data_IF_770722390561
#
_entry.id   IF_770722390561
#
_cell.length_a   1.000
_cell.length_b   1.000
_cell.length_c   1.000
_cell.angle_alpha   90.00
_cell.angle_beta   90.00
_cell.angle_gamma   90.00
#
_symmetry.space_group_name_H-M   'P 1'
#
loop_
_entity.id
_entity.type
_entity.pdbx_description
1 polymer ?
#
# COMPACT_ATOMS: atom_id res chain seq x y z
N UNK A 1 2.49 14.74 -13.99
CA UNK A 1 3.11 13.75 -15.08
C UNK A 1 4.63 13.93 -15.50
N UNK A 2 5.13 15.07 -14.85
CA UNK A 2 6.66 14.72 -14.57
C UNK A 2 7.38 14.10 -13.37
N UNK A 3 6.45 14.31 -12.12
CA UNK A 3 6.61 13.36 -10.99
C UNK A 3 6.79 12.23 -11.27
N UNK A 4 5.63 11.90 -11.85
CA UNK A 4 5.32 10.08 -12.01
C UNK A 4 6.57 9.89 -13.52
N UNK A 5 6.62 10.44 -14.24
CA UNK A 5 7.87 10.05 -15.46
C UNK A 5 9.60 9.70 -14.49
N UNK A 6 9.52 11.43 -13.46
CA UNK A 6 10.85 11.15 -12.89
C UNK A 6 11.01 9.75 -11.86
N UNK A 7 9.61 9.26 -11.38
CA UNK A 7 9.55 8.59 -10.46
C UNK A 7 10.21 7.33 -10.66
N UNK A 8 9.15 6.93 -11.78
CA UNK A 8 9.49 5.60 -12.33
C UNK A 8 11.26 5.46 -13.03
N UNK A 9 11.57 6.28 -13.91
CA UNK A 9 12.87 6.33 -14.55
C UNK A 9 13.85 5.90 -13.25
N UNK A 10 13.52 6.73 -12.31
CA UNK A 10 14.48 6.71 -11.25
C UNK A 10 14.75 5.63 -10.37
N UNK A 11 13.38 4.75 -10.49
CA UNK A 11 13.62 3.14 -9.39
C UNK A 11 13.95 2.26 -10.37
N UNK A 12 13.68 2.39 -12.05
CA UNK A 12 14.66 1.54 -12.87
C UNK A 12 15.85 2.02 -12.91
N UNK A 13 16.21 2.78 -12.95
CA UNK A 13 18.07 3.17 -12.40
C UNK A 13 18.12 2.46 -11.42
N UNK A 14 17.44 3.16 -10.23
CA UNK A 14 18.27 2.46 -8.89
C UNK A 14 18.25 0.88 -8.88
N UNK A 15 16.97 0.35 -8.97
CA UNK A 15 16.56 -1.23 -9.18
C UNK A 15 18.19 -1.79 -9.98
N UNK A 16 18.34 -1.31 -11.31
CA UNK A 16 19.07 -1.36 -12.45
C UNK A 16 20.72 -1.98 -12.16
N UNK A 17 20.41 -0.61 -10.58
CA UNK A 17 22.05 -0.57 -10.47
C UNK A 17 22.32 -1.78 -9.67
N UNK A 18 21.52 -1.36 -8.22
CA UNK A 18 21.88 -2.22 -7.28
C UNK A 18 21.72 -4.28 -7.58
N UNK A 19 20.81 -4.68 -8.74
CA UNK A 19 20.60 -5.95 -9.42
C UNK A 19 22.52 -6.05 -9.90
N UNK A 20 22.82 -5.34 -11.17
CA UNK A 20 24.09 -4.89 -11.07
C UNK A 20 25.52 -5.45 -10.39
N UNK A 21 25.11 -4.35 -9.03
CA UNK A 21 26.04 -4.74 -7.72
C UNK A 21 25.88 -6.39 -7.73
N UNK A 22 24.68 -6.40 -7.38
CA UNK A 22 24.34 -7.96 -6.61
C UNK A 22 25.29 -9.28 -7.82
N UNK A 23 24.75 -8.89 -9.08
CA UNK A 23 25.49 -10.03 -9.72
C UNK A 23 27.01 -9.24 -9.94
N UNK A 24 27.69 -8.82 -9.32
CA UNK A 24 28.76 -8.20 -9.64
C UNK A 24 30.08 -8.49 -8.32
N UNK A 25 28.50 -8.89 -7.23
CA UNK A 25 29.61 -8.86 -5.81
C UNK A 25 30.53 -10.07 -5.97
N UNK A 26 30.67 -11.36 -6.43
CA UNK A 26 31.39 -12.49 -6.57
C UNK A 26 32.84 -12.53 -7.68
N UNK A 27 32.53 -11.05 -8.36
CA UNK A 27 33.73 -11.21 -9.45
C UNK A 27 34.72 -10.18 -8.87
N UNK A 28 35.87 -10.84 -8.36
CA UNK A 28 37.50 -10.01 -7.88
C UNK A 28 38.29 -9.94 -8.97
N UNK A 29 37.46 -9.16 -10.41
CA UNK A 29 38.12 -8.09 -11.03
C UNK A 29 38.70 -6.33 -10.47
N UNK A 30 39.93 -5.83 -11.83
CA UNK A 30 39.57 -4.62 -10.89
C UNK A 30 38.73 -3.93 -11.30
N UNK A 31 38.47 -2.83 -10.09
CA UNK A 31 36.96 -2.27 -10.41
C UNK A 31 37.26 -0.57 -11.15
N UNK A 32 36.69 -0.77 -12.11
CA UNK A 32 36.32 0.38 -12.85
C UNK A 32 36.12 1.65 -12.35
N UNK A 33 36.36 2.79 -12.66
CA UNK A 33 36.12 4.12 -11.33
C UNK A 33 34.79 4.63 -11.62
N UNK A 34 33.97 4.14 -12.82
CA UNK A 34 32.52 4.29 -12.98
C UNK A 34 31.67 3.28 -12.46
N UNK A 35 32.34 2.36 -11.21
CA UNK A 35 31.25 1.16 -11.21
C UNK A 35 30.91 1.99 -9.83
N UNK A 36 29.21 1.43 -9.44
CA UNK A 36 28.80 2.32 -8.45
C UNK A 36 28.82 1.40 -6.96
N UNK A 37 29.45 2.19 -6.03
CA UNK A 37 29.51 1.64 -4.84
C UNK A 37 28.77 1.44 -3.77
N UNK A 38 29.24 0.66 -2.69
CA UNK A 38 27.94 1.28 -1.34
C UNK A 38 28.57 2.66 -0.97
N UNK A 39 28.11 3.50 -0.51
CA UNK A 39 28.50 4.40 0.37
C UNK A 39 28.51 4.30 1.86
N UNK A 40 29.88 3.15 2.61
CA UNK A 40 29.74 3.41 3.73
C UNK A 40 30.57 4.38 3.94
N UNK A 41 29.98 4.90 5.62
CA UNK A 41 30.62 5.69 6.47
C UNK A 41 31.93 5.13 6.84
N UNK A 42 32.71 6.30 6.97
CA UNK A 42 34.12 5.88 8.07
C UNK A 42 33.29 5.62 9.51
N UNK A 43 33.34 3.80 9.83
CA UNK A 43 32.76 3.67 11.19
C UNK A 43 31.73 2.97 11.36
N UNK A 44 31.35 1.76 9.88
CA UNK A 44 30.31 1.41 9.39
C UNK A 44 29.08 1.72 9.69
N UNK A 45 28.66 2.37 9.78
CA UNK A 45 27.54 2.88 9.02
C UNK A 45 27.05 3.06 7.99
N UNK A 46 26.07 2.29 7.36
CA UNK A 46 25.50 1.96 5.90
C UNK A 46 23.89 3.06 5.76
N UNK A 47 24.50 3.60 4.74
CA UNK A 47 23.59 5.02 4.87
C UNK A 47 22.69 4.18 3.31
N UNK A 48 21.53 4.12 3.75
CA UNK A 48 20.68 3.99 3.09
C UNK A 48 19.82 4.97 2.05
N UNK A 49 20.37 4.85 0.98
CA UNK A 49 19.73 6.08 -0.30
C UNK A 49 18.50 6.43 0.09
N UNK A 50 17.34 5.75 0.78
CA UNK A 50 16.14 6.08 1.22
C UNK A 50 16.46 7.24 2.10
N UNK A 51 17.38 7.47 2.81
CA UNK A 51 17.92 8.70 3.71
C UNK A 51 17.64 9.74 2.40
N UNK A 52 18.38 9.96 1.49
CA UNK A 52 18.35 10.89 0.48
C UNK A 52 17.34 11.04 0.01
N UNK A 53 15.92 9.97 -0.41
CA UNK A 53 14.77 10.23 -0.43
C UNK A 53 14.38 11.21 -0.01
N UNK A 54 14.02 10.85 1.28
CA UNK A 54 12.99 11.17 2.69
C UNK A 54 13.65 13.04 2.22
N UNK A 55 14.89 13.63 2.23
CA UNK A 55 15.85 14.82 2.33
C UNK A 55 14.70 15.47 1.16
N UNK A 56 15.29 14.78 -0.15
CA UNK A 56 14.39 14.95 -1.40
C UNK A 56 12.91 15.43 -1.55
N UNK A 57 12.03 14.59 -0.78
CA UNK A 57 10.61 14.51 -0.49
C UNK A 57 10.30 15.64 0.39
N UNK A 58 11.10 15.77 1.29
CA UNK A 58 10.76 17.01 2.04
C UNK A 58 11.05 18.83 1.73
N UNK A 59 12.10 18.54 0.80
CA UNK A 59 12.53 19.90 0.53
C UNK A 59 11.89 20.46 -1.12
N UNK A 60 11.19 19.61 -1.26
CA UNK A 60 10.09 19.77 -2.63
C UNK A 60 8.82 19.54 -2.19
N UNK A 61 8.56 19.03 -1.35
CA UNK A 61 7.24 19.50 -0.71
C UNK A 61 6.57 20.60 -0.21
N UNK A 62 7.97 20.88 0.81
CA UNK A 62 8.27 22.25 1.32
C UNK A 62 7.71 23.67 -0.04
N UNK A 63 9.26 23.37 -0.33
CA UNK A 63 9.17 23.87 -1.72
C UNK A 63 7.62 24.41 -2.86
N UNK A 64 6.65 22.90 -2.84
CA UNK A 64 5.21 23.04 -3.82
C UNK A 64 5.05 23.59 -2.74
N UNK A 65 5.08 24.00 -1.82
CA UNK A 65 3.92 24.15 -1.09
C UNK A 65 3.97 25.97 -0.12
N UNK A 66 5.39 26.61 -0.54
CA UNK A 66 5.56 27.88 -0.65
C UNK A 66 5.30 28.66 -2.15
N UNK A 67 5.35 27.65 -3.12
CA UNK A 67 5.34 27.95 -4.04
C UNK A 67 3.89 27.82 -4.49
N UNK A 68 2.96 27.69 -3.86
CA UNK A 68 1.33 27.14 -3.50
C UNK A 68 0.58 28.25 -4.48
N UNK A 69 0.76 29.27 -4.30
CA UNK A 69 -0.18 31.03 -4.98
C UNK A 69 0.44 31.31 -6.16
N UNK A 70 2.23 31.82 -6.12
CA UNK A 70 2.90 32.81 -6.88
C UNK A 70 3.65 31.81 -7.68
N UNK A 71 4.02 30.63 -7.44
CA UNK A 71 4.79 29.76 -8.09
C UNK A 71 4.84 29.71 -9.84
N UNK A 72 5.60 29.61 -10.10
CA UNK A 72 5.35 29.52 -11.93
C UNK A 72 5.41 27.99 -12.15
N UNK A 73 5.32 28.07 -13.45
CA UNK A 73 5.18 26.29 -13.67
C UNK A 73 6.49 25.31 -14.01
N UNK A 74 7.17 26.50 -14.29
CA UNK A 74 8.54 25.64 -14.27
C UNK A 74 9.37 25.34 -12.95
N UNK A 75 8.96 25.85 -12.05
CA UNK A 75 9.53 25.64 -10.46
C UNK A 75 8.48 24.58 -10.03
N UNK A 76 7.24 24.46 -10.21
CA UNK A 76 6.61 23.46 -9.94
C UNK A 76 6.78 22.37 -10.30
N UNK A 77 7.31 22.46 -11.76
CA UNK A 77 7.79 21.36 -12.98
C UNK A 77 8.92 20.64 -12.31
N UNK A 78 9.92 21.44 -11.85
CA UNK A 78 11.30 21.23 -10.92
C UNK A 78 10.96 20.32 -9.82
N UNK A 79 10.42 21.25 -8.91
CA UNK A 79 10.01 20.66 -7.59
C UNK A 79 9.42 19.03 -7.72
N UNK A 80 8.79 18.82 -8.51
CA UNK A 80 7.79 17.78 -8.71
C UNK A 80 8.32 16.56 -9.32
N UNK A 81 9.36 16.88 -10.07
CA UNK A 81 10.20 16.42 -10.59
C UNK A 81 11.48 15.95 -9.92
N UNK A 82 11.68 16.15 -8.60
CA UNK A 82 12.57 16.23 -7.23
C UNK A 82 12.05 15.44 -6.51
N UNK A 83 10.34 15.98 -6.38
CA UNK A 83 10.11 14.89 -5.60
C UNK A 83 9.33 13.24 -6.21
N UNK A 84 9.27 13.16 -6.93
CA UNK A 84 9.56 11.87 -7.96
C UNK A 84 10.75 11.18 -7.56
N UNK A 85 11.81 11.57 -8.02
CA UNK A 85 13.13 11.17 -7.64
C UNK A 85 13.29 10.75 -5.82
N UNK A 86 13.59 11.29 -5.53
CA UNK A 86 13.13 11.39 -3.65
C UNK A 86 11.74 10.38 -3.26
N UNK A 87 10.90 10.16 -3.54
CA UNK A 87 9.62 9.29 -3.48
C UNK A 87 10.08 7.91 -4.10
N UNK A 88 10.73 7.50 -4.98
CA UNK A 88 11.39 6.66 -5.69
C UNK A 88 12.53 6.05 -5.08
N UNK A 89 13.47 6.75 -4.48
CA UNK A 89 14.60 6.46 -3.66
C UNK A 89 14.27 5.74 -2.15
N UNK A 90 12.62 6.62 -1.52
CA UNK A 90 12.29 5.79 -0.49
C UNK A 90 11.23 4.36 -0.84
N UNK A 91 10.73 4.29 -1.88
CA UNK A 91 10.37 3.15 -2.11
C UNK A 91 11.07 1.84 -2.47
N UNK A 92 12.32 1.83 -3.49
CA UNK A 92 13.11 1.53 -3.53
C UNK A 92 13.34 0.29 -2.16
N UNK A 93 13.47 0.95 -0.94
CA UNK A 93 14.17 0.63 0.63
C UNK A 93 12.97 0.53 1.08
N UNK A 94 11.50 0.31 0.82
CA UNK A 94 9.79 -0.18 1.37
C UNK A 94 10.27 -1.03 2.43
N UNK A 95 11.17 -2.07 2.33
CA UNK A 95 10.64 -3.51 3.00
C UNK A 95 11.45 -3.20 4.06
N UNK A 96 12.87 -2.63 3.82
CA UNK A 96 13.57 -2.17 5.24
C UNK A 96 13.04 -1.06 5.92
N UNK A 97 12.23 0.05 5.94
CA UNK A 97 11.46 0.84 6.20
C UNK A 97 10.63 0.43 7.27
N UNK A 98 9.98 -0.27 6.49
CA UNK A 98 8.70 -1.19 7.71
C UNK A 98 9.30 -2.78 8.33
N UNK A 99 9.98 -2.85 7.89
CA UNK A 99 10.45 -4.20 8.51
C UNK A 99 12.14 -3.94 9.28
N UNK A 100 12.64 -3.22 10.61
CA UNK A 100 13.70 -3.16 10.83
C UNK A 100 14.60 -4.31 11.25
N UNK A 101 14.26 -5.20 11.03
CA UNK A 101 14.72 -6.38 12.02
C UNK A 101 15.29 -7.18 10.28
N UNK A 102 16.44 -7.00 10.22
CA UNK A 102 17.40 -7.94 8.88
C UNK A 102 17.57 -9.28 9.20
N UNK A 103 16.46 -10.26 9.59
CA UNK A 103 15.83 -11.23 9.62
C UNK A 103 15.19 -12.32 8.83
N UNK A 104 14.41 -11.50 8.34
CA UNK A 104 13.09 -12.07 8.24
C UNK A 104 12.96 -12.78 6.77
N UNK A 105 13.31 -11.93 5.74
CA UNK A 105 13.01 -13.20 4.44
C UNK A 105 14.25 -12.57 3.05
N UNK A 106 14.87 -13.63 3.12
CA UNK A 106 15.91 -13.48 1.16
C UNK A 106 14.80 -13.47 0.29
N UNK A 107 13.53 -12.83 0.35
CA UNK A 107 12.59 -12.59 -0.99
C UNK A 107 12.35 -10.61 -0.89
N UNK A 108 13.30 -10.06 -0.24
CA UNK A 108 13.35 -8.61 -0.24
C UNK A 108 13.06 -7.82 -1.37
N UNK A 109 13.26 -8.38 -2.76
CA UNK A 109 12.53 -7.58 -3.80
C UNK A 109 11.35 -7.32 -4.30
N UNK A 110 10.51 -8.15 -3.62
CA UNK A 110 8.73 -8.24 -3.76
C UNK A 110 8.19 -7.32 -3.34
N UNK A 111 8.33 -6.86 -2.20
CA UNK A 111 7.69 -6.30 -1.21
C UNK A 111 7.42 -4.60 -1.62
N UNK A 112 9.09 -4.11 -1.87
CA UNK A 112 9.16 -3.10 -2.84
C UNK A 112 8.66 -2.51 -3.89
N UNK A 113 9.12 -3.57 -4.68
CA UNK A 113 7.97 -3.80 -6.23
C UNK A 113 5.96 -3.70 -6.23
N UNK A 114 5.84 -4.55 -5.16
CA UNK A 114 4.08 -4.30 -4.94
C UNK A 114 3.82 -2.55 -4.49
N UNK A 115 4.82 -2.37 -3.56
CA UNK A 115 4.57 -1.03 -3.42
C UNK A 115 5.22 0.28 -4.40
N UNK A 116 6.14 -0.07 -5.09
CA UNK A 116 5.73 0.65 -6.22
C UNK A 116 5.27 0.30 -7.45
N UNK A 117 4.15 -0.25 -7.32
CA UNK A 117 3.44 -0.74 -8.63
C UNK A 117 1.92 -0.41 -8.32
N UNK A 118 1.59 0.25 -6.77
CA UNK A 118 0.74 0.61 -6.12
C UNK A 118 1.09 2.14 -6.11
N UNK A 119 1.82 2.51 -6.34
CA UNK A 119 2.12 3.65 -5.97
C UNK A 119 2.30 4.59 -7.57
N UNK A 120 2.89 3.75 -8.65
CA UNK A 120 2.51 3.77 -9.93
C UNK A 120 1.08 4.18 -10.36
N UNK A 121 0.40 2.90 -10.26
CA UNK A 121 -0.88 3.14 -10.34
C UNK A 121 -2.21 3.99 -9.56
N UNK A 122 -1.66 4.41 -8.19
CA UNK A 122 -2.39 5.76 -7.74
C UNK A 122 -2.19 6.57 -8.44
N UNK A 123 -0.53 7.19 -8.46
CA UNK A 123 -0.30 8.21 -9.09
C UNK A 123 -0.54 8.74 -11.07
N UNK A 124 -0.60 7.27 -11.24
CA UNK A 124 -1.18 7.61 -12.52
C UNK A 124 -2.72 7.78 -12.83
N UNK A 125 -3.59 7.17 -12.11
CA UNK A 125 -5.05 7.47 -11.97
C UNK A 125 -5.24 9.07 -11.56
N UNK A 126 -4.43 9.38 -10.85
CA UNK A 126 -4.10 10.96 -10.31
C UNK A 126 -3.83 12.07 -11.45
N UNK A 127 -2.61 11.70 -12.46
CA UNK A 127 -2.52 12.27 -13.61
C UNK A 127 -3.11 12.16 -14.45
N UNK A 128 -3.65 11.36 -14.80
CA UNK A 128 -5.00 11.07 -16.29
C UNK A 128 -6.46 11.67 -15.13
N UNK A 129 -6.33 12.46 -14.60
CA UNK A 129 -7.30 13.02 -13.71
C UNK A 129 -8.52 12.60 -12.92
N UNK A 130 -8.29 11.12 -12.63
CA UNK A 130 -9.41 10.40 -11.46
C UNK A 130 -8.49 10.89 -10.00
N UNK A 131 -9.28 11.76 -9.38
CA UNK A 131 -9.13 12.36 -8.32
C UNK A 131 -10.31 11.92 -7.31
N UNK A 132 -9.89 10.90 -6.46
CA UNK A 132 -10.72 10.48 -5.87
C UNK A 132 -11.91 11.24 -4.67
N UNK A 133 -11.10 12.77 -4.63
CA UNK A 133 -11.35 14.35 -4.26
C UNK A 133 -11.95 15.18 -4.92
N UNK A 134 -12.32 14.55 -6.06
CA UNK A 134 -13.54 15.39 -7.01
C UNK A 134 -14.43 15.67 -6.75
N UNK A 135 -15.31 15.01 -5.45
CA UNK A 135 -16.58 14.74 -5.27
C UNK A 135 -16.48 15.93 -3.76
N UNK A 136 -15.21 16.37 -3.89
CA UNK A 136 -14.96 17.41 -2.53
C UNK A 136 -14.75 18.85 -2.91
N UNK A 137 -14.29 19.04 -4.53
CA UNK A 137 -13.65 20.33 -5.05
C UNK A 137 -14.74 21.23 -5.24
N UNK A 138 -14.28 22.45 -4.36
CA UNK A 138 -15.05 23.73 -4.00
C UNK A 138 -15.44 24.80 -5.33
N UNK A 139 -14.94 24.32 -6.32
CA UNK A 139 -15.05 25.10 -7.51
C UNK A 139 -16.36 24.27 -7.90
N UNK A 140 -17.11 23.42 -8.07
CA UNK A 140 -18.20 22.48 -8.04
C UNK A 140 -18.98 22.77 -7.44
N UNK A 141 -18.85 23.75 -5.70
CA UNK A 141 -19.56 24.03 -4.98
C UNK A 141 -20.34 25.67 -5.31
N UNK A 142 -19.75 26.16 -5.86
CA UNK A 142 -19.63 27.80 -6.35
C UNK A 142 -20.42 27.62 -7.33
N UNK A 143 -20.24 26.90 -8.26
CA UNK A 143 -21.10 27.08 -9.82
C UNK A 143 -22.54 26.20 -9.55
N UNK A 144 -22.73 26.01 -8.39
CA UNK A 144 -24.29 25.27 -8.26
C UNK A 144 -25.26 26.23 -7.89
N UNK A 145 -25.79 26.72 -8.77
CA UNK A 145 -26.75 28.25 -8.69
C UNK A 145 -28.38 27.57 -7.81
N UNK A 146 -28.31 26.83 -7.90
CA UNK A 146 -29.78 26.01 -7.09
C UNK A 146 -29.58 25.47 -5.74
N UNK A 147 -30.09 25.74 -4.69
CA UNK A 147 -29.92 24.83 -3.36
C UNK A 147 -30.19 23.70 -3.97
N UNK A 148 -31.17 23.13 -4.64
CA UNK A 148 -31.29 21.38 -4.55
C UNK A 148 -30.31 20.96 -5.31
N UNK A 149 -29.08 21.46 -6.16
CA UNK A 149 -27.91 21.24 -6.60
C UNK A 149 -27.17 20.72 -5.38
N UNK A 150 -26.88 22.50 -4.38
CA UNK A 150 -25.66 21.76 -3.57
C UNK A 150 -25.92 20.88 -2.02
N UNK A 151 -27.90 21.09 -1.74
CA UNK A 151 -27.84 19.85 -1.34
C UNK A 151 -27.97 18.17 -1.74
N UNK A 152 -27.61 17.57 -3.08
CA UNK A 152 -27.59 16.75 -3.51
C UNK A 152 -26.46 16.53 -3.73
N UNK A 153 -25.37 17.79 -4.31
CA UNK A 153 -23.73 17.54 -3.74
C UNK A 153 -23.07 16.92 -2.26
N UNK A 154 -23.65 17.83 -1.01
CA UNK A 154 -23.32 17.33 0.08
C UNK A 154 -23.87 16.08 0.56
N UNK A 155 -25.71 15.23 0.14
CA UNK A 155 -25.51 13.98 -0.03
C UNK A 155 -24.98 13.17 -0.47
N UNK A 156 -24.57 13.26 -1.84
CA UNK A 156 -23.63 12.22 -2.39
C UNK A 156 -21.99 12.33 -2.45
N UNK A 157 -21.57 13.01 -1.24
CA UNK A 157 -20.10 13.71 -0.79
C UNK A 157 -19.92 13.05 -0.06
N UNK A 158 -21.11 12.82 1.20
CA UNK A 158 -20.77 12.57 2.63
C UNK A 158 -21.65 10.77 2.59
N UNK A 159 -22.65 10.59 1.53
CA UNK A 159 -22.64 9.19 1.07
C UNK A 159 -21.45 8.25 0.70
N UNK A 160 -20.92 8.95 0.06
CA UNK A 160 -19.30 8.45 -0.79
C UNK A 160 -18.34 8.31 0.22
N UNK A 161 -18.17 9.12 1.28
CA UNK A 161 -17.26 8.79 1.99
C UNK A 161 -18.06 7.73 3.34
N UNK A 162 -19.25 8.15 3.34
CA UNK A 162 -19.76 6.78 4.26
C UNK A 162 -19.97 5.73 3.86
N UNK A 163 -19.81 5.14 2.58
CA UNK A 163 -19.47 3.89 1.66
C UNK A 163 -18.07 3.92 2.22
N UNK A 164 -16.98 4.89 2.19
CA UNK A 164 -15.51 4.47 1.92
C UNK A 164 -15.18 3.51 3.42
N UNK A 165 -15.80 4.76 4.32
CA UNK A 165 -15.46 4.39 5.93
C UNK A 165 -16.11 3.14 6.25
N UNK A 166 -17.28 2.18 5.17
CA UNK A 166 -17.89 1.28 5.58
C UNK A 166 -16.74 0.07 4.94
N UNK A 167 -16.68 0.32 3.89
CA UNK A 167 -15.80 -0.68 2.84
C UNK A 167 -14.42 -0.97 4.03
N UNK A 168 -14.12 0.28 4.26
CA UNK A 168 -12.40 0.13 5.51
C UNK A 168 -12.70 -0.78 6.77
N UNK A 169 -14.20 -0.38 6.94
CA UNK A 169 -14.38 -0.86 8.62
C UNK A 169 -14.65 -2.38 8.41
N UNK A 170 -15.02 -3.01 6.94
CA UNK A 170 -15.21 -4.34 6.64
C UNK A 170 -13.87 -5.01 6.02
N UNK A 171 -12.45 -4.11 6.47
CA UNK A 171 -11.17 -5.32 6.34
C UNK A 171 -10.86 -5.23 4.42
N UNK A 172 -11.60 -4.11 4.14
CA UNK A 172 -11.31 -4.33 2.58
C UNK A 172 -10.27 -3.31 1.94
N UNK A 173 -8.89 -2.70 2.65
CA UNK A 173 -8.21 -1.74 1.96
C UNK A 173 -8.15 -1.91 0.96
N UNK A 174 -7.65 -2.52 0.40
CA UNK A 174 -7.66 -2.08 -1.26
C UNK A 174 -9.29 -1.72 -2.74
N UNK A 175 -10.50 -2.34 -1.94
CA UNK A 175 -11.52 -1.99 -2.68
C UNK A 175 -11.75 -0.84 -2.20
N UNK A 176 -11.79 -0.40 -1.01
CA UNK A 176 -11.79 0.92 -0.41
C UNK A 176 -11.36 2.21 -0.96
N UNK A 177 -9.81 1.77 -1.32
CA UNK A 177 -8.76 2.41 -1.92
C UNK A 177 -9.29 2.83 -3.41
N UNK A 178 -9.43 1.81 -4.65
CA UNK A 178 -9.66 1.78 -5.40
C UNK A 178 -10.98 2.20 -6.06
N UNK A 179 -12.14 2.22 -4.64
CA UNK A 179 -13.31 2.57 -4.67
C UNK A 179 -13.45 3.83 -4.50
N UNK A 180 -12.54 4.64 -3.91
CA UNK A 180 -12.86 5.97 -3.68
C UNK A 180 -12.57 7.00 -5.37
N UNK A 181 -11.57 6.12 -6.38
CA UNK A 181 -11.41 6.33 -7.34
C UNK A 181 -12.29 6.26 -8.52
N UNK A 182 -13.53 4.87 -7.98
CA UNK A 182 -14.03 4.60 -9.13
C UNK A 182 -15.56 4.05 -7.80
N UNK A 183 -16.83 4.86 -7.53
CA UNK A 183 -17.87 4.88 -6.46
C UNK A 183 -18.25 3.62 -6.79
N UNK A 184 -18.77 2.50 -7.74
CA UNK A 184 -19.12 1.44 -7.81
C UNK A 184 -18.78 0.18 -7.61
N UNK A 185 -17.05 0.14 -7.05
CA UNK A 185 -16.57 -0.81 -6.26
C UNK A 185 -17.09 -0.59 -4.78
N UNK A 186 -16.91 0.86 -4.06
CA UNK A 186 -17.69 1.23 -2.92
C UNK A 186 -19.28 0.49 -2.44
N UNK A 187 -20.24 0.54 -3.66
CA UNK A 187 -20.95 0.16 -3.45
C UNK A 187 -21.07 -1.65 -3.29
N UNK A 188 -20.18 -1.97 -4.38
CA UNK A 188 -19.78 -3.42 -4.15
C UNK A 188 -19.30 -4.28 -3.07
N UNK A 189 -18.14 -2.86 -2.40
CA UNK A 189 -17.49 -3.35 -0.90
C UNK A 189 -18.70 -3.32 -0.34
N UNK A 190 -19.41 -2.23 0.12
CA UNK A 190 -20.40 -2.05 1.39
C UNK A 190 -21.25 -3.05 1.56
N UNK A 191 -21.99 -3.46 0.01
CA UNK A 191 -23.03 -4.99 -0.06
C UNK A 191 -22.39 -6.24 0.52
N UNK A 192 -21.06 -6.36 0.06
CA UNK A 192 -20.41 -7.49 0.31
C UNK A 192 -20.41 -8.01 1.79
N UNK A 193 -20.37 -9.01 1.90
CA UNK A 193 -19.61 -9.28 3.65
C UNK A 193 -18.71 -9.23 4.25
N UNK A 194 -18.14 -8.54 5.17
CA UNK A 194 -16.76 -7.91 5.44
C UNK A 194 -15.98 -9.54 5.92
N UNK A 195 -14.41 -9.33 5.82
CA UNK A 195 -13.16 -10.28 6.35
C UNK A 195 -13.46 -10.27 7.57
N UNK A 196 -13.49 -11.66 8.08
CA UNK A 196 -13.37 -12.44 9.32
C UNK A 196 -12.54 -11.39 10.78
N UNK A 197 -11.58 -11.22 9.99
CA UNK A 197 -10.77 -10.28 11.00
C UNK A 197 -11.54 -8.88 11.40
N UNK A 198 -12.56 -8.09 10.38
CA UNK A 198 -12.27 -6.84 10.92
C UNK A 198 -13.33 -6.26 12.10
N UNK A 199 -13.11 -5.13 12.19
CA UNK A 199 -13.72 -4.48 13.05
C UNK A 199 -15.32 -4.83 12.94
N UNK A 200 -16.07 -4.42 11.46
CA UNK A 200 -17.35 -4.62 11.46
C UNK A 200 -17.60 -6.19 11.60
N UNK A 201 -17.14 -7.09 11.42
CA UNK A 201 -17.14 -8.67 11.97
C UNK A 201 -17.13 -9.28 13.56
N UNK A 202 -16.41 -8.37 13.81
CA UNK A 202 -16.16 -8.10 15.29
C UNK A 202 -17.18 -7.55 16.45
N UNK A 203 -17.90 -6.36 15.13
CA UNK A 203 -19.35 -5.61 16.19
C UNK A 203 -20.52 -6.52 15.79
N UNK A 204 -20.79 -7.29 14.19
CA UNK A 204 -21.89 -7.43 13.72
C UNK A 204 -22.13 -9.07 13.60
N UNK A 205 -20.66 -9.75 13.71
CA UNK A 205 -20.79 -11.13 13.35
C UNK A 205 -20.88 -11.94 15.02
N UNK A 206 -20.37 -11.32 16.36
CA UNK A 206 -20.17 -12.29 16.93
C UNK A 206 -21.81 -12.81 17.60
N UNK A 207 -22.50 -11.89 17.46
CA UNK A 207 -24.35 -12.78 17.79
C UNK A 207 -24.61 -13.50 16.61
N UNK A 208 -23.81 -13.94 15.69
CA UNK A 208 -24.45 -14.32 14.33
C UNK A 208 -23.78 -15.68 13.50
N UNK A 209 -23.16 -16.08 14.38
CA UNK A 209 -22.65 -17.57 13.90
C UNK A 209 -23.15 -18.27 12.60
N UNK A 210 -23.68 -18.49 12.02
CA UNK A 210 -23.98 -18.52 10.57
C UNK A 210 -23.73 -17.30 9.45
N UNK A 211 -23.76 -16.06 9.93
CA UNK A 211 -22.74 -15.13 9.23
C UNK A 211 -21.54 -15.27 9.50
N UNK A 212 -21.33 -15.28 9.97
CA UNK A 212 -19.27 -15.72 10.72
C UNK A 212 -18.61 -16.86 9.64
N UNK A 213 -19.42 -17.99 10.19
CA UNK A 213 -19.21 -19.27 9.06
C UNK A 213 -19.09 -18.83 7.50
N UNK A 214 -20.32 -18.35 7.18
CA UNK A 214 -20.04 -18.22 5.38
C UNK A 214 -19.24 -16.58 5.44
N UNK A 215 -18.69 -15.90 6.14
CA UNK A 215 -17.23 -14.96 5.82
C UNK A 215 -16.15 -16.20 6.55
N UNK A 216 -16.24 -16.52 6.62
CA UNK A 216 -14.98 -17.60 7.13
C UNK A 216 -14.99 -18.54 5.57
N UNK A 217 -15.94 -19.14 5.21
CA UNK A 217 -15.79 -20.00 4.32
C UNK A 217 -15.17 -19.57 2.76
N UNK A 218 -16.36 -18.17 2.54
CA UNK A 218 -15.79 -16.91 1.81
C UNK A 218 -14.30 -16.49 1.85
N UNK A 219 -13.92 -16.71 2.69
CA UNK A 219 -12.57 -16.21 2.96
C UNK A 219 -11.48 -17.42 2.66
N UNK A 220 -11.59 -18.54 3.26
CA UNK A 220 -11.20 -19.28 2.78
C UNK A 220 -11.50 -19.80 1.02
N UNK A 221 -12.55 -19.58 0.71
CA UNK A 221 -12.25 -19.88 -1.33
C UNK A 221 -11.94 -19.15 -1.81
N UNK A 222 -11.38 -17.51 -1.46
CA UNK A 222 -11.22 -16.59 -2.58
C UNK A 222 -9.59 -16.48 -2.65
N UNK A 223 -9.09 -17.03 -0.94
CA UNK A 223 -7.49 -17.05 -0.39
C UNK A 223 -6.79 -18.60 -0.80
N UNK A 224 -7.63 -19.38 -0.84
CA UNK A 224 -7.63 -21.23 -1.52
C UNK A 224 -6.13 -21.33 -2.28
N UNK A 225 -6.44 -20.55 -3.70
CA UNK A 225 -5.45 -20.45 -5.13
C UNK A 225 -4.21 -19.62 -4.91
N UNK A 226 -4.44 -18.33 -3.96
CA UNK A 226 -3.17 -17.45 -3.39
C UNK A 226 -2.41 -18.46 -2.58
N UNK A 227 -2.71 -19.28 -1.39
CA UNK A 227 -2.22 -19.95 -0.59
C UNK A 227 -1.42 -20.96 -1.43
N UNK A 228 -1.96 -21.83 -2.32
CA UNK A 228 -1.39 -22.88 -2.70
C UNK A 228 -0.19 -22.60 -4.33
N UNK A 229 -0.33 -20.88 -4.48
CA UNK A 229 0.53 -20.39 -5.33
C UNK A 229 2.23 -20.34 -4.52
N UNK A 230 1.72 -19.47 -3.14
CA UNK A 230 2.76 -19.71 -2.49
C UNK A 230 3.31 -20.51 -1.80
N UNK A 231 2.72 -21.68 -1.18
CA UNK A 231 3.36 -22.90 -1.19
C UNK A 231 4.00 -23.76 -2.17
N UNK A 232 3.26 -23.61 -3.22
CA UNK A 232 4.18 -24.17 -4.37
C UNK A 232 5.34 -23.43 -4.45
N UNK A 233 5.64 -21.84 -4.47
CA UNK A 233 6.97 -21.31 -4.93
C UNK A 233 8.12 -22.02 -3.58
N UNK A 234 7.21 -21.94 -2.40
CA UNK A 234 8.29 -22.15 -1.25
C UNK A 234 8.88 -23.48 -1.27
N UNK A 235 7.76 -24.62 -1.97
CA UNK A 235 8.37 -26.08 -2.25
C UNK A 235 9.78 -25.62 -3.55
N UNK A 236 9.08 -25.05 -5.00
CA UNK A 236 10.22 -24.84 -5.65
C UNK A 236 11.16 -24.17 -4.77
N UNK A 237 11.74 -23.44 -3.91
CA UNK A 237 12.49 -23.22 -3.54
C UNK A 237 13.42 -23.78 -2.57
N UNK A 238 12.80 -24.46 -1.98
CA UNK A 238 12.86 -25.97 -1.01
C UNK A 238 13.73 -26.47 -1.88
N UNK A 239 14.28 -26.89 -2.81
CA UNK A 239 14.45 -28.17 -4.09
C UNK A 239 13.13 -28.93 -4.23
N UNK A 240 12.09 -28.99 -3.74
CA UNK A 240 11.15 -29.37 -4.38
C UNK A 240 10.06 -29.69 -4.87
N UNK A 241 10.15 -29.63 -6.15
CA UNK A 241 8.83 -28.76 -7.01
C UNK A 241 8.09 -29.83 -7.06
N UNK A 242 6.91 -29.46 -6.13
CA UNK A 242 5.65 -30.29 -5.89
C UNK A 242 4.49 -29.45 -5.85
N UNK A 243 3.52 -29.85 -6.11
CA UNK A 243 2.20 -29.49 -5.79
C UNK A 243 1.80 -29.38 -4.43
N UNK A 244 1.37 -28.42 -3.53
CA UNK A 244 0.87 -28.32 -2.24
C UNK A 244 0.42 -29.68 -1.82
N UNK A 245 0.29 -30.23 -0.68
CA UNK A 245 -1.17 -31.35 -0.71
C UNK A 245 -2.06 -30.42 0.00
N UNK A 246 -3.25 -30.49 0.17
CA UNK A 246 -5.24 -30.33 0.24
C UNK A 246 -4.69 -29.81 1.88
N UNK A 247 -4.58 -31.30 2.64
CA UNK A 247 -4.07 -30.61 4.20
C UNK A 247 -2.64 -29.60 4.15
N UNK A 248 -2.00 -29.31 3.55
CA UNK A 248 -0.81 -28.34 3.63
C UNK A 248 -1.82 -27.09 3.36
N UNK A 249 -2.36 -26.81 2.26
CA UNK A 249 -3.02 -25.60 2.21
C UNK A 249 -3.83 -25.45 2.82
N UNK A 250 -4.84 -26.64 3.75
CA UNK A 250 -5.72 -26.36 4.82
C UNK A 250 -5.21 -25.50 5.90
N UNK A 251 -4.48 -26.36 6.74
CA UNK A 251 -3.66 -25.75 7.30
C UNK A 251 -3.10 -24.63 7.56
N UNK A 252 -2.60 -24.11 6.53
CA UNK A 252 -2.00 -22.63 6.38
C UNK A 252 -3.55 -21.66 6.09
N UNK A 253 -4.43 -22.13 5.80
CA UNK A 253 -5.55 -21.31 5.45
C UNK A 253 -6.53 -21.17 6.92
N UNK A 254 -6.18 -22.35 7.78
CA UNK A 254 -6.53 -22.16 9.22
C UNK A 254 -5.65 -21.25 10.15
N UNK A 255 -4.75 -20.85 10.22
CA UNK A 255 -3.24 -20.32 10.41
C UNK A 255 -4.00 -19.00 9.83
N UNK A 256 -4.30 -18.62 8.94
CA UNK A 256 -4.49 -16.99 8.30
C UNK A 256 -5.57 -16.72 8.47
N UNK A 257 -7.02 -17.52 8.11
CA UNK A 257 -8.13 -16.72 8.06
C UNK A 257 -8.57 -17.14 9.63
N UNK A 258 -8.22 -16.76 10.42
CA UNK A 258 -9.47 -16.77 11.80
C UNK A 258 -10.42 -15.44 12.05
N UNK A 259 -10.90 -15.81 12.68
CA UNK A 259 -12.53 -14.90 13.31
C UNK A 259 -11.59 -14.00 14.08
N UNK A 260 -12.07 -12.84 14.43
CA UNK A 260 -11.63 -11.69 15.19
C UNK A 260 -11.94 -12.14 16.66
N UNK A 261 -10.92 -12.40 17.55
CA UNK A 261 -11.18 -12.44 18.94
C UNK A 261 -12.35 -11.63 19.29
N UNK A 262 -12.97 -12.14 20.33
CA UNK A 262 -14.30 -11.21 21.18
C UNK A 262 -13.83 -9.96 22.16
N UNK A 263 -14.03 -8.80 22.06
CA UNK A 263 -13.57 -7.66 23.06
C UNK A 263 -13.31 -8.43 24.36
N UNK A 264 -11.89 -8.13 25.05
CA UNK A 264 -11.91 -8.86 26.20
C UNK A 264 -12.77 -7.71 27.21
N UNK A 265 -14.13 -7.77 27.30
CA UNK A 265 -14.54 -7.08 28.51
C UNK A 265 -13.42 -7.13 29.90
N UNK A 266 -13.10 -5.94 30.24
CA UNK A 266 -12.30 -5.88 31.35
C UNK A 266 -13.50 -5.95 32.63
N UNK A 267 -13.52 -7.34 33.00
CA UNK A 267 -14.30 -7.57 34.03
C UNK A 267 -13.92 -6.47 35.49
N UNK A 268 -15.37 -5.53 35.96
CA UNK A 268 -15.00 -4.91 37.14
C UNK A 268 -14.50 -6.18 38.12
N UNK A 269 -13.63 -5.77 38.78
CA UNK A 269 -13.22 -6.57 39.53
C UNK A 269 -13.67 -6.37 41.18
N UNK A 270 -14.41 -7.40 41.57
CA UNK A 270 -14.94 -8.20 42.89
C UNK A 270 -14.01 -7.81 43.13
N UNK A 271 -13.37 -6.87 43.98
CA UNK A 271 -12.61 -7.35 45.80
C UNK A 271 -13.61 -7.15 46.36
N UNK A 272 -13.22 -8.30 46.82
CA UNK A 272 -13.79 -9.19 48.40
C UNK A 272 -13.26 -8.78 49.44
N UNK A 273 -14.25 -7.75 50.23
CA UNK A 273 -13.67 -7.18 51.54
C UNK A 273 -14.74 -7.98 52.60
#
# INVERSE_FOLDING_TARGET
MWCLIAFILTFFVTRSITRYIRATADRTGPRKWWQPHNISGTGGTHIHHAVFGVILVLISGVAMVTMAAEGTNRQFTVAAIVFGIGAALVLDEFALILHLEDVYWSEDGRTSVDAVFVAVAVAGLLVLGFNPLALFDVDIWRDADSLPARIAVIALAALNLTLAVVVLLKGKLWTGLLGMFFTPLLLIGAIRLARPHAPWARWHYQDKPRKMRRSLERERYLRRPFVQANLWLQHVVAGEPRFPNDAEVDAELDREVRAAPAPAWYGTGETGG
#
